data_IF_893898600380
#
_entry.id   IF_893898600380
#
_cell.length_a   1.000
_cell.length_b   1.000
_cell.length_c   1.000
_cell.angle_alpha   90.00
_cell.angle_beta   90.00
_cell.angle_gamma   90.00
#
_symmetry.space_group_name_H-M   'P 1'
#
loop_
_entity.id
_entity.type
_entity.pdbx_description
1 polymer ?
#
# COMPACT_ATOMS: atom_id res chain seq x y z
N UNK A 1 26.05 -2.05 -1.87
CA UNK A 1 26.93 -2.46 -1.00
C UNK A 1 27.29 -1.65 0.28
N UNK A 2 26.54 -1.20 1.31
CA UNK A 2 27.10 -0.86 2.68
C UNK A 2 28.36 -1.37 3.14
N UNK A 3 29.55 -0.70 3.58
CA UNK A 3 30.57 -0.86 4.63
C UNK A 3 30.06 -0.73 5.79
N UNK A 4 30.26 -1.76 6.61
CA UNK A 4 29.94 -2.03 8.04
C UNK A 4 31.57 -1.41 8.16
N UNK A 5 31.59 -0.53 9.29
CA UNK A 5 32.76 0.04 9.59
C UNK A 5 33.13 -0.85 11.54
N UNK A 6 34.00 -1.23 11.95
CA UNK A 6 33.78 -1.30 13.50
C UNK A 6 34.23 -0.99 13.86
N UNK A 7 33.36 -0.63 15.07
CA UNK A 7 33.58 -0.06 16.55
C UNK A 7 34.21 -0.26 17.13
N UNK A 8 36.01 0.09 17.03
CA UNK A 8 37.07 -0.42 17.94
C UNK A 8 36.64 0.01 19.79
N UNK A 9 36.71 -1.17 20.52
CA UNK A 9 36.45 -1.77 22.04
C UNK A 9 38.25 -0.98 22.36
N UNK A 10 38.08 -0.28 22.59
CA UNK A 10 39.14 0.13 23.72
C UNK A 10 38.73 0.30 25.15
N UNK A 11 39.42 -0.60 25.80
CA UNK A 11 38.97 -0.48 27.42
C UNK A 11 39.68 0.76 28.27
N UNK A 12 38.79 1.31 28.56
CA UNK A 12 39.74 2.35 29.19
C UNK A 12 38.86 1.84 31.09
N UNK A 13 39.69 1.30 31.41
CA UNK A 13 39.64 0.96 32.94
C UNK A 13 40.00 2.50 33.79
N UNK A 14 38.67 3.07 34.12
CA UNK A 14 38.68 4.36 35.23
C UNK A 14 37.64 3.85 36.32
N UNK A 15 38.09 3.53 37.56
CA UNK A 15 37.14 2.94 38.63
C UNK A 15 36.30 4.39 39.17
N UNK A 16 35.08 4.17 38.75
CA UNK A 16 34.26 5.49 40.39
C UNK A 16 33.16 4.52 40.35
N UNK A 17 33.50 4.12 41.65
CA UNK A 17 32.38 3.58 42.73
C UNK A 17 31.13 3.89 42.56
N UNK A 18 30.15 3.85 42.16
CA UNK A 18 28.45 3.86 41.96
C UNK A 18 27.99 2.23 41.67
N UNK A 19 26.79 2.29 42.74
CA UNK A 19 26.60 0.95 42.91
C UNK A 19 25.38 1.09 41.56
N UNK A 20 25.76 0.09 40.45
CA UNK A 20 25.01 -0.15 39.46
C UNK A 20 23.99 -1.14 40.33
N UNK A 21 22.58 -0.71 40.38
CA UNK A 21 21.67 -1.54 40.89
C UNK A 21 21.86 -2.70 39.64
N UNK A 22 22.50 -4.23 40.09
CA UNK A 22 21.58 -5.46 39.14
C UNK A 22 20.23 -4.55 39.07
N UNK A 23 19.78 -4.36 37.65
CA UNK A 23 18.82 -4.13 36.72
C UNK A 23 18.56 -5.22 36.62
N UNK A 24 18.03 -6.49 36.96
CA UNK A 24 17.64 -7.59 36.11
C UNK A 24 17.34 -7.39 34.96
N UNK A 25 17.49 -7.32 34.04
CA UNK A 25 17.10 -6.93 32.65
C UNK A 25 16.03 -7.99 32.15
N UNK A 26 15.80 -9.25 33.18
CA UNK A 26 14.62 -10.35 33.02
C UNK A 26 14.08 -10.36 35.07
N UNK A 27 12.47 -9.88 34.46
CA UNK A 27 12.11 -10.42 35.75
C UNK A 27 11.87 -11.89 35.94
N UNK A 28 12.39 -11.73 37.29
CA UNK A 28 12.52 -12.97 38.19
C UNK A 28 11.09 -13.91 38.42
N UNK A 29 10.00 -13.38 37.90
CA UNK A 29 9.22 -14.44 37.96
C UNK A 29 8.44 -15.05 36.69
N UNK A 30 8.52 -13.88 35.72
CA UNK A 30 8.26 -14.21 34.29
C UNK A 30 8.73 -14.84 33.62
N UNK A 31 10.01 -14.56 33.86
CA UNK A 31 11.28 -14.44 32.73
C UNK A 31 11.48 -13.40 31.83
N UNK A 32 10.09 -12.48 31.41
CA UNK A 32 9.90 -11.15 30.42
C UNK A 32 11.16 -10.61 30.63
N UNK A 33 11.42 -9.83 29.54
CA UNK A 33 12.53 -8.46 29.75
C UNK A 33 11.94 -7.58 30.40
N UNK A 34 12.39 -6.99 31.77
CA UNK A 34 11.89 -5.53 32.03
C UNK A 34 11.89 -4.68 30.76
N UNK A 35 10.85 -3.47 30.58
CA UNK A 35 11.25 -2.39 30.02
C UNK A 35 11.30 -3.22 28.39
N UNK A 36 11.25 -4.52 27.84
CA UNK A 36 11.02 -4.53 26.79
C UNK A 36 10.09 -3.94 25.44
N UNK A 37 9.11 -3.59 26.07
CA UNK A 37 8.13 -3.35 25.46
C UNK A 37 8.48 -1.43 24.98
N UNK A 38 9.41 -1.04 25.86
CA UNK A 38 9.79 0.78 25.61
C UNK A 38 10.55 0.67 24.57
N UNK A 39 11.18 -0.47 23.83
CA UNK A 39 12.88 -0.29 23.12
C UNK A 39 11.83 -0.59 21.71
N UNK A 40 12.19 0.38 21.23
CA UNK A 40 11.66 1.19 19.79
C UNK A 40 11.88 -0.11 18.62
N UNK A 41 13.29 -0.47 19.02
CA UNK A 41 13.46 -1.69 17.70
C UNK A 41 12.81 -3.21 18.36
N UNK A 42 12.27 -3.50 19.83
CA UNK A 42 11.51 -4.82 19.58
C UNK A 42 9.87 -4.50 19.46
N UNK A 43 9.99 -2.96 19.56
CA UNK A 43 8.12 -2.98 19.34
C UNK A 43 8.02 -3.19 18.08
N UNK A 44 8.97 -2.89 16.59
CA UNK A 44 9.05 -2.89 15.81
C UNK A 44 8.91 -4.64 14.77
N UNK A 45 9.77 -5.71 15.91
CA UNK A 45 9.45 -6.70 15.83
C UNK A 45 8.50 -7.46 15.60
N UNK A 46 7.88 -7.14 17.16
CA UNK A 46 6.49 -7.59 17.67
C UNK A 46 5.52 -7.53 16.58
N UNK A 47 5.65 -6.37 16.04
CA UNK A 47 4.78 -5.60 14.78
C UNK A 47 4.12 -6.90 13.59
N UNK A 48 5.20 -7.87 13.31
CA UNK A 48 4.94 -9.20 12.46
C UNK A 48 4.56 -10.33 13.26
N UNK A 49 3.50 -10.67 12.82
CA UNK A 49 2.91 -12.20 13.02
C UNK A 49 3.59 -13.45 11.87
N UNK A 50 3.44 -14.56 12.39
CA UNK A 50 3.74 -15.25 11.44
C UNK A 50 2.42 -15.89 10.50
N UNK A 51 2.40 -16.53 9.50
CA UNK A 51 0.97 -17.16 9.62
C UNK A 51 1.56 -18.90 9.48
N UNK A 52 0.49 -19.37 10.47
CA UNK A 52 0.68 -20.76 10.33
C UNK A 52 -0.59 -21.04 10.16
N UNK A 53 0.48 -21.86 8.84
CA UNK A 53 0.01 -22.68 7.69
C UNK A 53 -0.32 -24.37 7.98
N UNK A 54 -0.24 -24.52 8.96
CA UNK A 54 -0.33 -26.08 9.45
C UNK A 54 -1.66 -26.42 10.55
N UNK A 55 -2.06 -24.90 11.34
CA UNK A 55 -3.58 -25.25 11.72
C UNK A 55 -4.58 -24.42 10.99
N UNK A 56 -3.81 -23.77 9.49
CA UNK A 56 -4.73 -23.08 8.44
C UNK A 56 -5.33 -24.59 7.84
N UNK A 57 -4.53 -25.85 7.40
CA UNK A 57 -4.80 -26.98 6.43
C UNK A 57 -5.31 -27.97 8.11
N UNK A 58 -5.24 -27.64 9.17
CA UNK A 58 -5.83 -28.74 10.03
C UNK A 58 -7.20 -28.24 10.16
N UNK A 59 -7.51 -27.27 10.40
CA UNK A 59 -9.11 -26.30 10.56
C UNK A 59 -9.57 -27.03 9.07
N UNK A 60 -9.35 -26.44 7.79
CA UNK A 60 -9.51 -26.88 6.52
C UNK A 60 -9.86 -28.25 6.83
N UNK A 61 -9.55 -29.31 6.89
CA UNK A 61 -9.10 -30.73 7.09
C UNK A 61 -10.33 -31.39 7.77
N UNK A 62 -10.87 -30.17 9.24
CA UNK A 62 -12.09 -30.53 9.98
C UNK A 62 -13.20 -30.08 9.35
N UNK A 63 -13.34 -29.24 8.34
CA UNK A 63 -14.68 -28.72 8.11
C UNK A 63 -14.89 -29.69 7.20
N UNK A 64 -13.65 -30.34 6.34
CA UNK A 64 -14.06 -30.90 5.10
C UNK A 64 -14.84 -32.31 6.21
N UNK A 65 -14.48 -32.64 6.85
CA UNK A 65 -15.02 -34.60 7.92
C UNK A 65 -16.22 -34.01 8.34
N UNK A 66 -16.51 -32.64 8.44
CA UNK A 66 -17.91 -32.19 9.06
C UNK A 66 -18.77 -32.14 8.25
N UNK A 67 -18.22 -31.10 6.55
CA UNK A 67 -18.88 -31.42 5.67
C UNK A 67 -19.57 -32.82 5.21
N UNK A 68 -18.66 -33.99 5.03
CA UNK A 68 -19.02 -35.28 4.29
C UNK A 68 -19.80 -35.82 5.37
N UNK A 69 -19.99 -35.64 7.02
CA UNK A 69 -20.50 -35.82 7.37
C UNK A 69 -22.54 -35.56 7.12
N UNK A 70 -22.50 -34.50 7.05
CA UNK A 70 -23.75 -33.41 6.70
C UNK A 70 -24.41 -34.49 5.19
N UNK A 71 -23.41 -34.52 4.45
CA UNK A 71 -23.64 -34.80 3.72
C UNK A 71 -24.25 -36.64 2.88
N UNK A 72 -23.91 -37.40 3.96
CA UNK A 72 -24.03 -38.77 3.94
C UNK A 72 -25.88 -38.64 4.40
N UNK A 73 -26.11 -37.46 4.99
CA UNK A 73 -27.53 -36.96 5.79
C UNK A 73 -28.68 -36.67 4.75
N UNK A 74 -28.31 -35.86 3.53
CA UNK A 74 -28.50 -34.98 2.97
C UNK A 74 -28.10 -35.21 1.37
N UNK A 75 -29.36 -36.09 0.67
CA UNK A 75 -29.02 -36.51 -0.44
C UNK A 75 -28.33 -35.55 -1.30
N UNK A 76 -27.67 -36.36 -2.77
CA UNK A 76 -27.16 -35.87 -3.13
C UNK A 76 -28.05 -34.83 -4.19
N UNK A 77 -27.51 -33.02 -4.10
CA UNK A 77 -28.03 -32.15 -5.27
C UNK A 77 -26.73 -32.00 -6.21
N UNK A 78 -27.05 -32.12 -7.42
CA UNK A 78 -26.11 -31.42 -8.22
C UNK A 78 -25.46 -30.02 -8.43
N UNK A 79 -26.36 -30.05 -7.82
CA UNK A 79 -26.39 -27.89 -7.81
C UNK A 79 -25.20 -27.77 -6.83
N UNK A 80 -25.27 -28.33 -5.63
CA UNK A 80 -24.09 -28.37 -4.53
C UNK A 80 -22.94 -28.37 -5.15
N UNK A 81 -22.90 -29.82 -6.24
CA UNK A 81 -21.47 -30.15 -6.70
C UNK A 81 -20.93 -28.91 -7.99
N UNK A 82 -21.98 -28.34 -8.93
CA UNK A 82 -21.30 -27.65 -9.56
C UNK A 82 -21.58 -25.99 -8.85
N UNK A 83 -22.02 -25.79 -8.07
CA UNK A 83 -21.43 -24.71 -7.35
C UNK A 83 -20.15 -24.28 -6.51
N UNK A 84 -19.85 -25.66 -5.48
CA UNK A 84 -18.54 -26.08 -5.31
C UNK A 84 -17.20 -25.97 -6.25
N UNK A 85 -17.48 -26.54 -7.28
CA UNK A 85 -16.51 -26.33 -8.86
C UNK A 85 -16.23 -24.99 -9.16
N UNK A 86 -17.58 -24.16 -9.45
CA UNK A 86 -17.65 -22.82 -10.22
C UNK A 86 -17.02 -21.39 -8.68
N UNK A 87 -17.02 -21.94 -7.28
CA UNK A 87 -17.43 -21.26 -6.65
C UNK A 87 -15.55 -20.34 -6.92
N UNK A 88 -14.45 -21.07 -6.97
CA UNK A 88 -13.22 -20.90 -7.15
C UNK A 88 -13.01 -19.84 -8.23
N UNK A 89 -13.63 -20.46 -9.38
CA UNK A 89 -13.59 -19.32 -11.06
C UNK A 89 -14.55 -18.43 -10.84
N UNK A 90 -15.88 -18.19 -10.41
CA UNK A 90 -16.47 -16.87 -9.54
C UNK A 90 -16.02 -15.96 -8.85
N UNK A 91 -14.86 -16.11 -7.76
CA UNK A 91 -14.24 -15.35 -6.79
C UNK A 91 -13.02 -14.96 -7.32
N UNK A 92 -12.24 -15.98 -8.45
CA UNK A 92 -11.10 -15.00 -9.41
C UNK A 92 -11.75 -13.98 -10.16
N UNK A 93 -12.52 -14.55 -11.11
CA UNK A 93 -13.24 -13.29 -11.62
C UNK A 93 -14.06 -12.22 -11.53
N UNK A 94 -14.19 -12.72 -9.85
CA UNK A 94 -14.92 -10.95 -8.89
C UNK A 94 -13.54 -10.21 -9.17
N UNK A 95 -12.72 -10.91 -8.42
CA UNK A 95 -11.32 -10.04 -7.76
C UNK A 95 -10.68 -9.67 -8.92
N UNK A 96 -10.72 -10.34 -10.23
CA UNK A 96 -10.10 -9.52 -11.56
C UNK A 96 -10.70 -8.46 -12.00
N UNK A 97 -12.18 -8.48 -11.88
CA UNK A 97 -13.27 -7.40 -12.35
C UNK A 97 -12.86 -6.30 -11.79
N UNK A 98 -12.55 -6.58 -10.28
CA UNK A 98 -12.43 -5.06 -9.18
C UNK A 98 -11.16 -4.74 -9.59
N UNK A 99 -10.14 -5.59 -9.30
CA UNK A 99 -8.44 -5.03 -9.89
C UNK A 99 -8.80 -4.51 -11.14
N UNK A 100 -9.67 -4.36 -11.85
CA UNK A 100 -9.39 -3.52 -13.77
C UNK A 100 -10.23 -2.26 -13.07
N UNK A 101 -11.10 -2.69 -12.46
CA UNK A 101 -12.50 -1.15 -12.17
C UNK A 101 -11.18 -0.29 -11.37
N UNK A 102 -10.41 -0.86 -10.48
CA UNK A 102 -9.78 -0.03 -9.43
C UNK A 102 -8.26 0.55 -10.92
N UNK A 103 -7.54 -0.17 -11.16
CA UNK A 103 -6.41 0.29 -12.56
C UNK A 103 -6.88 1.20 -13.53
N UNK A 104 -8.34 0.89 -13.94
CA UNK A 104 -8.55 2.05 -14.86
C UNK A 104 -8.89 3.26 -14.41
N UNK A 105 -9.74 3.16 -13.26
CA UNK A 105 -10.06 4.42 -12.51
C UNK A 105 -8.86 5.13 -12.07
N UNK A 106 -7.82 4.53 -11.79
CA UNK A 106 -6.40 5.30 -11.28
C UNK A 106 -6.12 6.10 -12.58
N UNK A 107 -5.98 5.26 -13.83
CA UNK A 107 -5.23 5.74 -15.25
C UNK A 107 -5.99 6.87 -15.33
N UNK A 108 -7.52 6.80 -15.41
CA UNK A 108 -8.40 8.19 -15.85
C UNK A 108 -7.53 9.37 -14.80
N UNK A 109 -8.05 9.00 -13.43
CA UNK A 109 -7.96 10.29 -12.53
C UNK A 109 -6.03 10.70 -12.75
N UNK A 110 -5.45 9.77 -12.91
CA UNK A 110 -4.16 10.51 -13.06
C UNK A 110 -3.62 11.30 -13.96
N UNK A 111 -4.40 10.66 -14.87
CA UNK A 111 -4.34 11.68 -16.80
C UNK A 111 -5.13 12.89 -16.11
N UNK A 112 -6.26 13.05 -15.61
CA UNK A 112 -6.86 14.27 -15.18
C UNK A 112 -6.12 14.95 -14.65
N UNK A 113 -4.85 14.58 -13.21
CA UNK A 113 -4.80 15.54 -12.46
C UNK A 113 -3.63 15.95 -13.11
N UNK A 114 -2.99 15.12 -14.00
CA UNK A 114 -1.67 15.70 -15.07
C UNK A 114 -1.86 16.72 -15.56
N UNK A 115 -3.16 16.83 -16.24
CA UNK A 115 -3.86 17.45 -17.01
C UNK A 115 -4.12 18.85 -16.68
N UNK A 116 -4.98 18.91 -15.65
CA UNK A 116 -5.64 20.46 -15.06
C UNK A 116 -3.99 20.87 -14.51
N UNK A 117 -2.77 20.66 -14.25
CA UNK A 117 -1.74 21.01 -14.18
C UNK A 117 -1.06 22.52 -14.84
N UNK A 118 -1.45 22.07 -16.19
CA UNK A 118 -1.25 22.32 -17.49
C UNK A 118 -2.12 22.98 -17.89
N UNK A 119 -3.38 22.81 -17.43
CA UNK A 119 -4.61 23.60 -18.13
C UNK A 119 -5.47 22.96 -18.31
N UNK A 120 -6.84 23.04 -19.33
CA UNK A 120 -8.01 22.72 -19.60
C UNK A 120 -8.43 22.59 -20.67
N UNK A 121 -9.45 21.72 -20.92
CA UNK A 121 -9.81 21.76 -22.49
C UNK A 121 -11.35 22.75 -22.27
N UNK A 122 -11.01 23.14 -23.68
CA UNK A 122 -12.35 24.61 -23.78
C UNK A 122 -13.77 23.88 -24.11
N UNK A 123 -13.65 22.47 -24.40
CA UNK A 123 -15.48 22.18 -24.58
C UNK A 123 -15.81 21.06 -23.38
N UNK A 124 -14.98 20.52 -22.74
CA UNK A 124 -15.27 20.21 -21.20
C UNK A 124 -14.31 20.18 -20.40
N UNK A 125 -14.16 20.48 -18.86
CA UNK A 125 -13.27 20.60 -17.62
C UNK A 125 -12.92 19.49 -17.75
N UNK A 126 -13.67 18.26 -17.26
CA UNK A 126 -13.02 17.30 -16.84
C UNK A 126 -12.29 16.41 -17.99
N UNK A 127 -11.63 16.19 -18.86
CA UNK A 127 -11.56 16.30 -19.93
C UNK A 127 -9.56 15.75 -19.95
N UNK A 128 -8.87 15.16 -19.88
CA UNK A 128 -7.74 14.83 -20.12
C UNK A 128 -6.86 15.64 -20.94
N UNK A 129 -6.01 16.45 -21.42
CA UNK A 129 -5.49 16.28 -22.88
C UNK A 129 -5.36 15.72 -23.78
N UNK A 130 -4.81 14.42 -22.92
CA UNK A 130 -4.61 13.25 -24.22
C UNK A 130 -6.57 13.06 -24.74
N UNK A 131 -7.26 12.72 -24.12
CA UNK A 131 -8.54 12.55 -24.41
C UNK A 131 -9.14 13.51 -25.36
N UNK A 132 -9.03 15.09 -25.19
CA UNK A 132 -9.18 16.40 -25.47
C UNK A 132 -8.18 16.36 -26.73
N UNK A 133 -7.10 15.74 -27.12
CA UNK A 133 -6.78 15.68 -28.88
C UNK A 133 -6.61 15.05 -29.24
N UNK A 134 -7.29 14.20 -29.13
CA UNK A 134 -7.45 12.68 -29.48
C UNK A 134 -7.81 12.96 -30.97
N UNK A 135 -8.53 13.71 -31.78
CA UNK A 135 -8.79 13.82 -32.57
C UNK A 135 -8.23 14.61 -33.84
N UNK A 136 -6.83 14.94 -33.22
CA UNK A 136 -6.16 15.82 -34.15
C UNK A 136 -4.94 15.39 -34.15
N UNK A 137 -3.92 14.73 -35.46
CA UNK A 137 -2.60 14.20 -35.66
C UNK A 137 -1.73 15.50 -35.33
N UNK A 138 -1.82 16.38 -35.04
CA UNK A 138 -1.14 17.69 -35.13
C UNK A 138 -0.48 17.88 -33.73
N UNK A 139 1.24 17.95 -33.14
CA UNK A 139 1.88 18.65 -32.20
C UNK A 139 0.89 19.73 -31.34
N UNK A 140 -0.03 20.68 -32.15
CA UNK A 140 -0.57 21.67 -31.66
C UNK A 140 -2.12 21.29 -31.32
N UNK A 141 -2.82 20.92 -30.13
CA UNK A 141 -3.83 20.89 -29.87
C UNK A 141 -4.85 22.15 -29.51
N UNK A 142 -5.55 22.96 -30.88
CA UNK A 142 -6.17 23.98 -31.02
C UNK A 142 -7.01 24.06 -29.30
N UNK A 143 -7.65 22.88 -28.94
CA UNK A 143 -8.70 22.77 -28.08
C UNK A 143 -8.25 23.30 -26.85
N UNK A 144 -6.93 22.76 -26.48
CA UNK A 144 -6.04 23.34 -25.25
C UNK A 144 -5.49 24.70 -24.80
N UNK A 145 -6.31 24.55 -23.42
CA UNK A 145 -6.24 26.24 -23.22
C UNK A 145 -5.56 26.34 -21.89
N UNK A 146 -4.30 26.77 -22.43
CA UNK A 146 -3.08 27.46 -20.77
C UNK A 146 -4.37 27.99 -19.65
N UNK A 147 -4.11 27.93 -18.50
CA UNK A 147 -4.37 28.46 -16.70
C UNK A 147 -4.25 30.43 -17.27
N UNK A 148 -3.33 30.71 -18.27
CA UNK A 148 -3.25 32.09 -18.58
C UNK A 148 -2.73 32.45 -19.93
N UNK A 149 -2.43 33.52 -20.66
CA UNK A 149 -1.88 34.04 -21.56
C UNK A 149 -0.17 34.46 -21.26
N UNK A 150 -0.12 34.71 -20.32
CA UNK A 150 1.51 35.04 -19.67
C UNK A 150 2.28 33.58 -19.09
N UNK A 151 3.41 33.40 -20.12
CA UNK A 151 4.08 32.75 -19.25
C UNK A 151 4.39 32.69 -17.53
N UNK A 152 4.96 33.64 -17.01
CA UNK A 152 5.80 33.60 -15.67
C UNK A 152 4.12 33.07 -14.98
N UNK A 153 3.15 33.67 -15.37
CA UNK A 153 1.74 33.29 -14.18
C UNK A 153 1.47 31.55 -14.55
N UNK A 154 1.61 31.16 -15.72
CA UNK A 154 1.53 30.23 -15.69
C UNK A 154 2.11 29.60 -14.89
N UNK A 155 3.75 29.47 -15.08
CA UNK A 155 4.58 29.18 -14.27
C UNK A 155 4.63 28.85 -12.51
N UNK A 156 4.07 30.08 -12.04
CA UNK A 156 3.76 29.96 -11.02
C UNK A 156 2.46 29.61 -10.74
N UNK A 157 0.89 29.40 -11.41
CA UNK A 157 0.09 28.29 -11.66
C UNK A 157 0.75 27.14 -10.89
N UNK A 158 1.31 26.26 -12.43
CA UNK A 158 1.86 25.26 -12.77
C UNK A 158 2.62 24.62 -10.79
N UNK A 159 3.33 25.69 -10.56
CA UNK A 159 3.82 25.30 -9.38
C UNK A 159 2.98 25.23 -8.12
N UNK A 160 2.41 26.43 -8.07
CA UNK A 160 0.75 26.02 -7.30
C UNK A 160 0.00 24.85 -6.77
N UNK A 161 -0.16 24.64 -7.99
CA UNK A 161 -1.26 23.52 -7.90
C UNK A 161 -0.33 21.96 -7.77
N UNK A 162 0.91 21.85 -8.23
CA UNK A 162 1.92 20.81 -7.67
C UNK A 162 2.04 20.70 -6.63
N UNK A 163 2.47 21.98 -6.01
CA UNK A 163 2.75 22.17 -4.19
C UNK A 163 1.16 21.47 -3.25
N UNK A 164 -0.18 21.93 -4.26
CA UNK A 164 -1.26 22.15 -3.31
C UNK A 164 -1.41 20.10 -3.32
N UNK A 165 -1.34 19.29 -4.91
CA UNK A 165 -1.22 18.15 -4.59
C UNK A 165 -0.27 16.99 -3.89
N UNK A 166 1.07 17.75 -3.61
CA UNK A 166 2.07 17.21 -3.01
C UNK A 166 1.68 16.96 -1.56
N UNK A 167 0.96 18.32 -0.94
CA UNK A 167 0.75 18.48 0.25
C UNK A 167 -0.59 17.64 0.67
N UNK A 168 -1.23 18.11 -0.01
CA UNK A 168 -2.76 17.07 -0.10
C UNK A 168 -2.88 15.16 0.20
N UNK A 169 -1.32 15.08 -1.05
CA UNK A 169 -1.01 13.22 -0.81
C UNK A 169 -0.37 12.96 0.36
N UNK A 170 0.51 13.97 0.76
CA UNK A 170 1.56 13.27 1.88
C UNK A 170 0.48 13.55 3.25
N UNK A 171 0.07 14.84 3.26
CA UNK A 171 -1.34 14.90 4.54
C UNK A 171 -1.98 13.58 4.14
N UNK A 172 -2.55 13.46 3.04
CA UNK A 172 -3.53 11.91 3.46
C UNK A 172 -2.64 10.79 3.95
N UNK A 173 -1.78 10.36 3.56
CA UNK A 173 -0.80 9.29 3.63
C UNK A 173 -0.53 9.13 5.27
N UNK A 174 -0.08 10.54 6.07
CA UNK A 174 0.48 11.18 7.13
C UNK A 174 -0.10 10.59 7.80
N UNK A 175 -1.96 11.45 7.82
CA UNK A 175 -3.19 11.20 8.99
C UNK A 175 -3.50 10.22 9.01
N UNK A 176 -3.75 9.19 7.86
CA UNK A 176 -4.99 8.26 7.69
C UNK A 176 -4.29 6.84 8.20
N UNK A 177 -3.05 6.72 7.01
CA UNK A 177 -2.54 5.53 7.19
C UNK A 177 -0.94 5.48 6.86
N UNK A 178 0.20 5.82 7.98
CA UNK A 178 1.41 5.64 7.54
C UNK A 178 1.94 4.12 6.77
N UNK A 179 1.32 3.53 7.41
CA UNK A 179 1.62 1.82 6.52
C UNK A 179 1.24 1.65 4.91
N UNK A 180 0.56 3.12 4.44
CA UNK A 180 0.86 2.79 2.85
C UNK A 180 1.60 3.70 2.34
N UNK A 181 3.04 4.29 2.63
CA UNK A 181 3.79 5.20 2.76
C UNK A 181 4.67 3.57 1.64
N UNK A 182 5.40 4.71 0.21
CA UNK A 182 5.94 3.83 -0.86
C UNK A 182 5.70 2.64 -1.17
N UNK A 183 6.06 1.76 -2.05
CA UNK A 183 5.80 1.11 -3.22
C UNK A 183 5.03 0.43 -2.95
N UNK A 184 5.13 -0.60 -1.48
CA UNK A 184 4.04 -1.97 -1.13
C UNK A 184 5.01 -3.38 -1.42
N UNK A 185 6.22 -3.02 -2.54
CA UNK A 185 6.31 -5.04 -3.05
C UNK A 185 7.34 -5.38 -2.18
N UNK A 186 8.26 -4.86 -0.90
CA UNK A 186 9.16 -5.12 0.08
C UNK A 186 7.92 -5.97 1.37
N UNK A 187 7.30 -5.28 1.36
CA UNK A 187 6.02 -5.74 2.43
C UNK A 187 5.68 -6.75 2.05
N UNK A 188 4.68 -6.86 0.35
CA UNK A 188 3.81 -8.04 0.11
C UNK A 188 4.96 -9.54 -0.07
N UNK A 189 6.49 -9.59 -0.37
CA UNK A 189 7.30 -9.58 -0.26
C UNK A 189 7.55 -10.84 1.36
N UNK A 190 7.36 -9.74 1.96
CA UNK A 190 6.94 -10.21 3.22
C UNK A 190 6.24 -11.34 3.82
N UNK A 191 5.22 -10.69 2.99
CA UNK A 191 4.01 -11.73 3.58
C UNK A 191 3.49 -13.05 2.92
N UNK A 192 4.42 -13.09 1.71
CA UNK A 192 4.45 -13.77 0.77
C UNK A 192 5.54 -15.28 1.83
N UNK A 193 6.51 -14.87 2.49
CA UNK A 193 7.51 -15.51 2.60
C UNK A 193 7.16 -15.95 4.14
N UNK A 194 5.81 -15.31 4.80
CA UNK A 194 4.97 -15.92 5.94
C UNK A 194 4.88 -14.77 7.22
N UNK A 195 5.22 -13.75 7.16
CA UNK A 195 5.19 -12.57 7.91
C UNK A 195 4.09 -11.70 7.81
N UNK A 196 3.49 -11.55 8.65
CA UNK A 196 2.41 -10.37 8.44
C UNK A 196 2.60 -9.06 9.15
N UNK A 197 2.22 -8.24 8.61
CA UNK A 197 2.92 -6.93 9.05
C UNK A 197 1.11 -6.57 9.65
N UNK A 198 0.80 -5.73 10.74
CA UNK A 198 -0.87 -5.68 11.27
C UNK A 198 -0.68 -4.11 10.12
N UNK A 199 -2.02 -4.32 9.25
CA UNK A 199 -2.38 -2.73 9.09
C UNK A 199 -2.30 -2.94 7.95
N UNK A 200 -1.26 -3.47 7.23
CA UNK A 200 -1.08 -3.52 5.74
C UNK A 200 -1.99 -3.58 4.29
N UNK A 201 -2.74 -4.97 5.02
CA UNK A 201 -3.84 -5.58 4.09
C UNK A 201 -5.36 -4.77 4.42
N UNK A 202 -5.14 -3.55 5.07
CA UNK A 202 -6.53 -2.83 5.53
C UNK A 202 -7.35 -1.90 4.15
N UNK A 203 -8.09 -2.12 4.27
CA UNK A 203 -9.23 -1.42 3.41
C UNK A 203 -8.88 -0.10 3.08
N UNK A 204 -8.40 0.62 4.27
CA UNK A 204 -8.15 1.82 4.63
C UNK A 204 -6.50 2.04 3.87
N UNK A 205 -5.58 1.44 4.05
CA UNK A 205 -4.40 1.96 3.27
C UNK A 205 -4.36 1.39 1.89
N UNK A 206 -5.50 0.26 1.58
CA UNK A 206 -5.73 0.42 0.03
C UNK A 206 -6.23 1.59 -0.48
N UNK A 207 -7.22 2.42 -0.17
CA UNK A 207 -7.85 3.41 -0.39
C UNK A 207 -6.93 4.75 -0.36
N UNK A 208 -6.11 4.81 0.57
CA UNK A 208 -5.43 6.00 0.63
C UNK A 208 -4.37 5.75 -0.23
N UNK A 209 -3.58 4.84 -0.53
CA UNK A 209 -2.64 4.54 -1.62
C UNK A 209 -3.23 4.52 -2.99
N UNK A 210 -4.54 4.32 -3.29
CA UNK A 210 -5.25 4.47 -4.60
C UNK A 210 -5.19 6.01 -4.83
N UNK A 211 -5.80 6.94 -3.71
CA UNK A 211 -5.85 8.20 -3.89
C UNK A 211 -4.71 8.72 -3.78
N UNK A 212 -3.80 8.74 -2.52
CA UNK A 212 -2.32 9.03 -3.10
C UNK A 212 -1.16 9.60 -4.21
N UNK A 213 -1.61 8.13 -4.88
CA UNK A 213 -0.64 7.69 -6.17
C UNK A 213 -1.38 8.62 -7.33
N UNK A 214 -2.26 9.12 -7.79
CA UNK A 214 -2.61 9.53 -8.79
C UNK A 214 -2.41 11.12 -8.31
N UNK A 215 -2.65 11.41 -7.20
CA UNK A 215 -2.30 12.73 -6.37
C UNK A 215 -0.41 13.21 -6.49
N UNK A 216 -0.14 12.15 -6.20
CA UNK A 216 1.64 12.68 -6.35
C UNK A 216 2.29 12.41 -7.61
N UNK A 217 1.68 11.84 -9.24
CA UNK A 217 1.88 11.60 -10.21
C UNK A 217 1.06 12.77 -10.68
N UNK A 218 0.16 13.31 -10.29
CA UNK A 218 -0.27 15.02 -11.28
C UNK A 218 0.62 15.54 -9.91
N UNK A 219 1.04 15.95 -9.17
CA UNK A 219 1.89 16.82 -8.91
C UNK A 219 3.05 16.82 -9.27
N UNK A 220 3.58 15.75 -10.67
CA UNK A 220 5.00 15.90 -10.95
C UNK A 220 5.80 15.56 -10.40
N UNK A 221 5.53 14.35 -9.22
CA UNK A 221 6.65 13.53 -8.61
C UNK A 221 7.11 12.78 -9.05
N UNK A 222 8.83 12.48 -9.20
CA UNK A 222 9.06 10.98 -10.10
C UNK A 222 8.67 10.21 -9.21
N UNK A 223 7.80 9.39 -9.44
CA UNK A 223 7.07 8.60 -9.12
C UNK A 223 6.38 7.55 -10.49
N UNK A 224 6.24 6.03 -10.06
CA UNK A 224 5.63 5.42 -10.67
C UNK A 224 4.96 4.47 -10.09
N UNK A 225 3.36 4.70 -11.27
CA UNK A 225 2.44 3.77 -10.81
C UNK A 225 2.36 1.87 -10.73
N UNK A 226 3.91 1.42 -11.14
CA UNK A 226 3.99 0.51 -11.19
C UNK A 226 4.50 -0.28 -9.89
N UNK A 227 4.84 0.56 -9.20
CA UNK A 227 5.19 -0.29 -8.13
C UNK A 227 4.05 -0.32 -6.82
N UNK A 228 2.85 0.47 -6.74
CA UNK A 228 1.61 0.42 -6.09
C UNK A 228 0.61 -0.43 -6.85
N UNK A 229 0.84 -0.98 -8.00
CA UNK A 229 0.51 -2.05 -8.66
C UNK A 229 0.44 -3.12 -8.33
N UNK A 230 1.05 -3.91 -7.83
CA UNK A 230 1.25 -4.87 -7.23
C UNK A 230 0.40 -5.34 -6.10
N UNK A 231 0.15 -3.87 -5.17
CA UNK A 231 -0.74 -4.07 -3.47
C UNK A 231 -2.17 -3.68 -4.01
N UNK A 232 -2.59 -3.69 -5.26
CA UNK A 232 -4.03 -3.42 -5.48
C UNK A 232 -4.67 -5.27 -6.02
N UNK A 233 -3.78 -5.72 -6.69
CA UNK A 233 -3.74 -6.81 -7.36
C UNK A 233 -4.06 -8.20 -6.61
#
# INVERSE_FOLDING_TARGET
>A
MISYEPIDQSLDEEGSNSSFPSETVRSKSTGSWINQENIREVQRFNDFRTIDWVEDELDAQKQRLIKVQHITSRGNNLKDKIMAQAQNWVVLGIMGCVIGLIAGSLNVITSFLASIRTGHCKRNFYLSESFCCWKEEGDHCSNWVKWTSFEFFNYIIYVLISLMFAYSAAKLVKVYAPSAAGSGISEIKCIVSGFVMDGFLGWPTLAIKSLGLPLAIGAGLSVGKEGPSVHYA
#
